data_IF_136072996606
#
_entry.id   IF_136072996606
#
_cell.length_a   1.000
_cell.length_b   1.000
_cell.length_c   1.000
_cell.angle_alpha   90.00
_cell.angle_beta   90.00
_cell.angle_gamma   90.00
#
_symmetry.space_group_name_H-M   'P 1'
#
loop_
_entity.id
_entity.type
_entity.pdbx_description
1 polymer ?
#
# COMPACT_ATOMS: atom_id res chain seq x y z
N UNK A 1 -11.06 7.94 -4.31
CA UNK A 1 -12.10 7.94 -3.08
C UNK A 1 -11.21 8.49 -1.88
N UNK A 2 -11.68 9.33 -0.90
CA UNK A 2 -10.99 9.63 0.18
C UNK A 2 -10.83 8.53 0.98
N UNK A 3 -9.31 8.32 1.77
CA UNK A 3 -9.83 7.50 3.09
C UNK A 3 -9.14 8.15 4.06
N UNK A 4 -9.54 8.00 5.23
CA UNK A 4 -8.94 8.46 6.73
C UNK A 4 -7.34 8.26 6.88
N UNK A 5 -7.38 6.64 6.69
CA UNK A 5 -5.93 5.81 6.49
C UNK A 5 -5.66 5.30 5.34
N UNK A 6 -4.74 5.05 4.81
CA UNK A 6 -3.80 4.47 3.78
C UNK A 6 -2.85 3.43 4.13
N UNK A 7 -2.89 1.87 4.42
CA UNK A 7 -2.11 1.19 4.83
C UNK A 7 -1.26 0.49 3.80
N UNK A 8 -0.04 0.75 3.92
CA UNK A 8 0.69 0.29 2.72
C UNK A 8 1.73 -0.68 2.89
N UNK A 9 2.01 -1.75 2.38
CA UNK A 9 2.78 -2.60 2.84
C UNK A 9 3.13 -3.53 1.71
N UNK A 10 4.45 -3.85 2.14
CA UNK A 10 5.29 -4.81 0.71
C UNK A 10 4.43 -5.82 0.21
N UNK A 11 4.10 -6.78 1.00
CA UNK A 11 3.85 -8.18 0.17
C UNK A 11 2.05 -8.29 1.45
N UNK A 12 1.08 -8.79 0.55
CA UNK A 12 0.01 -9.29 1.38
C UNK A 12 -0.03 -9.95 2.78
N UNK A 13 0.00 -9.60 4.02
CA UNK A 13 0.36 -9.91 5.18
C UNK A 13 0.98 -8.75 5.86
N UNK A 14 2.10 -8.14 5.31
CA UNK A 14 2.79 -7.48 5.96
C UNK A 14 1.64 -5.71 7.17
N UNK A 15 0.69 -5.77 6.38
CA UNK A 15 -0.61 -5.13 6.87
C UNK A 15 -1.44 -6.15 8.40
N UNK A 16 -1.47 -6.91 7.59
CA UNK A 16 -2.37 -8.08 8.61
C UNK A 16 -1.46 -7.82 10.32
N UNK A 17 -0.18 -8.15 10.08
CA UNK A 17 0.84 -8.70 11.28
C UNK A 17 1.33 -7.57 11.62
N UNK A 18 1.22 -6.31 10.95
CA UNK A 18 1.91 -4.92 11.73
C UNK A 18 0.73 -4.26 12.46
N UNK A 19 0.04 -3.85 11.77
CA UNK A 19 -0.79 -2.88 12.25
C UNK A 19 -2.44 -3.52 12.02
N UNK A 20 -2.64 -4.98 12.28
CA UNK A 20 -4.47 -4.75 11.93
C UNK A 20 -5.11 -4.52 13.18
N UNK A 21 -4.80 -4.44 14.39
CA UNK A 21 -5.61 -3.97 15.82
C UNK A 21 -5.74 -2.60 15.53
N UNK A 22 -4.52 -1.81 15.00
CA UNK A 22 -5.11 -0.53 14.80
C UNK A 22 -5.98 -0.78 14.11
N UNK A 23 -6.02 -1.08 12.77
CA UNK A 23 -6.45 -0.80 11.50
C UNK A 23 -7.96 -1.11 12.24
N UNK A 24 -8.60 -2.36 12.86
CA UNK A 24 -9.41 -2.88 12.97
C UNK A 24 -10.26 -1.95 14.94
N UNK A 25 -9.57 -0.84 14.94
CA UNK A 25 -10.00 0.20 16.04
C UNK A 25 -10.22 0.86 15.46
N UNK A 26 -9.72 1.75 13.96
CA UNK A 26 -10.37 2.74 13.60
C UNK A 26 -10.99 2.44 12.51
N UNK A 27 -11.70 1.61 12.08
CA UNK A 27 -12.64 1.33 11.58
C UNK A 27 -13.70 1.50 12.38
N UNK A 28 -13.69 0.39 14.16
CA UNK A 28 -14.61 0.51 14.71
C UNK A 28 -15.09 2.05 14.93
N UNK A 29 -13.97 3.29 14.57
CA UNK A 29 -14.54 4.56 14.75
C UNK A 29 -15.22 5.21 13.72
N UNK A 30 -15.37 4.58 13.07
CA UNK A 30 -16.31 4.69 11.90
C UNK A 30 -14.97 5.18 10.53
N UNK A 31 -13.95 5.27 11.08
CA UNK A 31 -13.10 5.80 10.05
C UNK A 31 -12.60 4.84 8.36
N UNK A 32 -12.64 5.64 7.51
CA UNK A 32 -12.41 4.93 6.30
C UNK A 32 -10.65 4.20 6.23
N UNK A 33 -10.58 2.99 6.02
CA UNK A 33 -9.22 2.67 5.94
C UNK A 33 -9.14 2.04 4.59
N UNK A 34 -7.99 2.24 3.93
CA UNK A 34 -7.69 1.49 2.17
C UNK A 34 -6.49 0.48 2.20
N UNK A 35 -6.01 -0.21 2.23
CA UNK A 35 -5.09 -1.06 2.23
C UNK A 35 -4.05 -1.01 0.36
N UNK A 36 -2.64 -0.80 0.44
CA UNK A 36 -2.10 -1.05 -0.59
C UNK A 36 -0.92 -1.88 -0.58
N UNK A 37 -1.14 -2.58 -0.95
CA UNK A 37 0.26 -3.66 -1.35
C UNK A 37 1.00 -3.63 -2.10
N UNK A 38 2.50 -3.40 -2.47
CA UNK A 38 2.92 -3.07 -3.32
C UNK A 38 3.58 -3.89 -4.47
N UNK A 39 3.97 -5.22 -3.79
CA UNK A 39 4.17 -6.22 -4.66
C UNK A 39 2.85 -7.69 -4.66
N UNK A 40 3.04 -8.57 -4.80
CA UNK A 40 2.13 -9.78 -4.72
C UNK A 40 2.44 -11.16 -3.84
N UNK A 41 3.63 -10.48 -3.12
CA UNK A 41 4.66 -11.62 -2.37
C UNK A 41 4.90 -12.66 -3.62
N UNK A 42 4.98 -13.08 -4.81
CA UNK A 42 5.12 -14.23 -6.07
C UNK A 42 6.29 -14.97 -5.32
N UNK A 43 7.36 -14.26 -4.73
CA UNK A 43 8.74 -15.34 -4.29
C UNK A 43 8.47 -15.83 -2.93
N UNK A 44 7.37 -15.41 -2.38
CA UNK A 44 7.77 -15.62 -0.89
C UNK A 44 6.16 -16.39 -0.53
N UNK A 45 5.33 -16.72 -1.36
CA UNK A 45 3.69 -17.09 -1.47
C UNK A 45 4.10 -19.21 -1.44
N UNK A 46 3.94 -19.30 -0.60
CA UNK A 46 3.70 -21.07 -0.80
C UNK A 46 2.30 -21.59 -1.61
N UNK A 47 1.58 -20.78 -1.89
CA UNK A 47 0.55 -20.77 -2.43
C UNK A 47 0.91 -20.31 -4.37
N UNK A 48 -0.45 -20.11 -5.15
CA UNK A 48 0.34 -19.11 -5.96
C UNK A 48 -0.13 -17.67 -6.02
N UNK A 49 0.24 -17.15 -6.68
CA UNK A 49 -1.04 -15.47 -6.61
C UNK A 49 -2.61 -15.55 -6.57
N UNK A 50 -2.97 -16.48 -6.84
CA UNK A 50 -4.35 -16.09 -7.44
C UNK A 50 -4.73 -16.81 -5.54
N UNK A 51 -4.14 -17.49 -4.83
CA UNK A 51 -4.33 -17.59 -3.38
C UNK A 51 -4.12 -16.99 -2.59
N UNK A 52 -3.00 -15.91 -2.60
CA UNK A 52 -2.56 -15.24 -1.97
C UNK A 52 -3.71 -13.92 -2.08
N UNK A 53 -4.04 -13.76 -3.44
CA UNK A 53 -4.99 -12.43 -3.79
C UNK A 53 -6.51 -13.09 -2.81
N UNK A 54 -6.97 -14.00 -2.94
CA UNK A 54 -8.23 -14.71 -2.31
C UNK A 54 -8.02 -14.22 -0.77
N UNK A 55 -6.80 -14.66 -0.25
CA UNK A 55 -6.72 -14.40 1.12
C UNK A 55 -6.49 -13.18 1.57
N UNK A 56 -5.99 -12.17 1.32
CA UNK A 56 -5.85 -10.87 0.92
C UNK A 56 -6.98 -10.58 1.14
N UNK A 57 -8.27 -10.92 0.06
CA UNK A 57 -9.29 -9.98 0.18
C UNK A 57 -10.09 -10.66 1.25
N UNK A 58 -10.34 -11.61 1.63
CA UNK A 58 -10.78 -12.55 2.89
C UNK A 58 -10.61 -11.45 4.42
N UNK A 59 -9.10 -11.35 4.42
CA UNK A 59 -8.42 -10.49 5.40
C UNK A 59 -8.97 -9.22 5.12
N UNK A 60 -9.32 -8.57 4.46
CA UNK A 60 -9.65 -7.05 4.20
C UNK A 60 -11.09 -7.05 3.98
N UNK A 61 -11.64 -8.16 3.69
CA UNK A 61 -13.63 -8.17 4.60
C UNK A 61 -13.69 -8.52 5.76
N UNK A 62 -12.68 -9.19 6.43
CA UNK A 62 -12.47 -9.24 8.01
C UNK A 62 -12.06 -8.52 9.12
N UNK A 63 -11.23 -7.64 8.33
CA UNK A 63 -10.88 -6.03 8.81
C UNK A 63 -11.98 -4.94 8.66
N UNK A 64 -12.96 -5.05 7.60
CA UNK A 64 -13.47 -3.96 7.29
C UNK A 64 -13.17 -3.23 6.57
N UNK A 65 -11.69 -3.06 5.84
CA UNK A 65 -11.73 -1.79 4.97
C UNK A 65 -12.06 -1.69 3.95
N UNK A 66 -11.93 -0.35 3.25
CA UNK A 66 -13.05 0.06 2.35
C UNK A 66 -12.65 -0.40 0.93
N UNK A 67 -11.06 -0.44 0.55
CA UNK A 67 -10.20 -1.21 -0.43
C UNK A 67 -9.27 -1.45 -0.32
N UNK A 68 -8.87 -2.68 -0.66
CA UNK A 68 -7.71 -3.25 -1.01
C UNK A 68 -6.91 -3.23 -2.44
N UNK A 69 -6.12 -2.71 -2.84
CA UNK A 69 -5.54 -2.88 -4.27
C UNK A 69 -3.93 -3.29 -3.93
N UNK A 70 -3.46 -3.49 -5.54
CA UNK A 70 -1.65 -4.15 -5.53
C UNK A 70 -1.16 -3.48 -6.46
N UNK A 71 -0.38 -2.85 -6.49
CA UNK A 71 0.94 -1.99 -7.17
C UNK A 71 1.64 -2.98 -8.03
N UNK A 72 1.72 -4.41 -7.96
CA UNK A 72 2.45 -5.21 -8.61
C UNK A 72 3.85 -5.33 -9.38
N UNK A 73 4.43 -4.19 -7.95
CA UNK A 73 5.93 -4.07 -8.07
C UNK A 73 6.39 -5.72 -8.29
N UNK A 74 7.30 -5.57 -8.66
CA UNK A 74 8.26 -7.03 -8.71
C UNK A 74 8.59 -7.22 -7.33
N UNK A 75 8.24 -8.47 -6.96
CA UNK A 75 8.56 -8.81 -5.56
C UNK A 75 10.12 -9.21 -5.28
N UNK A 76 10.92 -8.74 -4.42
CA UNK A 76 12.64 -8.57 -4.12
C UNK A 76 13.05 -7.42 -4.97
N UNK A 77 12.49 -7.06 -5.88
CA UNK A 77 13.32 -6.25 -6.87
C UNK A 77 13.09 -4.51 -7.33
N UNK A 78 11.99 -4.36 -6.78
CA UNK A 78 11.24 -2.87 -6.71
C UNK A 78 12.16 -1.72 -6.31
N UNK A 79 12.39 -1.05 -7.20
CA UNK A 79 13.59 0.43 -6.46
C UNK A 79 13.00 1.74 -5.97
N UNK A 80 13.68 2.16 -5.21
CA UNK A 80 12.80 3.68 -4.91
C UNK A 80 13.21 4.71 -5.99
N UNK A 81 13.13 4.73 -7.40
CA UNK A 81 13.21 5.20 -8.42
C UNK A 81 11.99 6.38 -8.46
N UNK A 82 12.13 7.04 -9.88
CA UNK A 82 11.12 7.35 -10.57
C UNK A 82 10.11 7.12 -10.49
N UNK A 83 10.06 6.06 -11.48
CA UNK A 83 9.10 5.21 -11.85
C UNK A 83 8.13 4.37 -11.03
N UNK A 84 8.79 3.47 -9.76
CA UNK A 84 8.29 3.69 -9.02
C UNK A 84 7.45 4.62 -7.70
N UNK A 85 7.93 5.31 -7.87
CA UNK A 85 7.43 7.23 -7.23
C UNK A 85 6.26 7.29 -7.98
N UNK A 86 6.16 7.42 -9.11
CA UNK A 86 4.63 8.26 -10.15
C UNK A 86 3.62 6.74 -9.89
N UNK A 87 4.13 5.78 -9.79
CA UNK A 87 2.71 4.92 -9.83
C UNK A 87 2.53 4.80 -8.19
N UNK A 88 2.99 5.08 -7.14
CA UNK A 88 2.72 4.84 -5.86
C UNK A 88 2.26 6.29 -5.37
N UNK A 89 2.39 7.78 -6.15
CA UNK A 89 2.08 9.00 -5.78
C UNK A 89 0.50 9.01 -6.49
N UNK A 90 0.61 8.08 -7.38
CA UNK A 90 -1.00 8.27 -7.91
C UNK A 90 -1.85 7.60 -7.47
N UNK A 91 -1.63 6.45 -6.61
CA UNK A 91 -2.41 5.94 -5.56
C UNK A 91 -2.47 6.77 -4.12
N UNK A 92 -1.23 7.30 -3.96
CA UNK A 92 -1.67 8.43 -2.61
C UNK A 92 -2.82 9.40 -3.14
N UNK A 93 -2.17 9.44 -4.34
CA UNK A 93 -3.92 10.79 -5.04
C UNK A 93 -4.89 10.60 -5.19
N UNK A 94 -5.21 9.51 -5.67
CA UNK A 94 -6.41 8.74 -5.70
C UNK A 94 -6.85 8.56 -3.98
N UNK A 95 -6.67 8.16 -3.12
CA UNK A 95 -7.04 7.71 -2.19
C UNK A 95 -7.11 8.98 -1.04
N UNK A 96 -5.76 10.16 -1.23
CA UNK A 96 -6.18 11.37 -0.28
C UNK A 96 -5.80 11.11 1.12
N UNK A 97 -5.47 10.05 1.39
CA UNK A 97 -5.22 9.47 3.27
C UNK A 97 -5.10 10.78 3.70
N UNK A 98 -5.50 10.80 4.93
CA UNK A 98 -4.86 11.88 6.37
C UNK A 98 -3.93 11.56 7.00
N UNK A 99 -3.59 9.63 6.99
CA UNK A 99 -2.81 9.10 7.70
C UNK A 99 -2.12 8.37 6.65
N UNK A 100 -0.95 7.89 6.58
CA UNK A 100 -0.15 6.64 6.01
C UNK A 100 0.53 5.89 7.04
N UNK A 101 0.11 4.56 6.87
CA UNK A 101 1.10 3.83 7.76
C UNK A 101 1.65 2.74 6.86
N UNK A 102 2.89 2.94 7.20
CA UNK A 102 4.26 1.91 6.42
C UNK A 102 4.93 0.95 7.15
N UNK A 103 5.54 0.27 5.86
CA UNK A 103 6.98 -0.50 6.79
C UNK A 103 7.67 0.71 7.57
N UNK A 104 8.16 -0.33 8.17
CA UNK A 104 9.65 0.40 9.27
C UNK A 104 10.85 0.85 8.33
N UNK A 105 11.39 1.52 8.85
CA UNK A 105 12.74 2.29 7.56
C UNK A 105 13.82 0.72 7.37
N UNK A 106 13.92 -0.08 9.23
CA UNK A 106 15.41 -0.26 8.73
C UNK A 106 14.67 -1.96 9.56
N UNK A 107 14.41 -3.00 9.04
CA UNK A 107 14.21 -4.20 9.06
C UNK A 107 15.00 -5.41 8.21
N UNK A 108 15.02 -6.62 8.55
CA UNK A 108 15.74 -7.80 8.06
C UNK A 108 15.75 -8.12 6.82
N UNK A 109 14.46 -7.69 6.43
CA UNK A 109 13.93 -7.83 5.19
C UNK A 109 13.83 -6.85 4.67
N UNK A 110 14.84 -7.11 3.34
CA UNK A 110 15.61 -5.73 2.60
C UNK A 110 13.85 -4.58 1.69
N UNK A 111 13.32 -6.13 1.58
CA UNK A 111 11.97 -4.70 1.41
C UNK A 111 11.34 -3.97 2.04
N UNK A 112 11.74 -4.74 3.13
CA UNK A 112 10.35 -3.68 3.90
C UNK A 112 10.92 -1.86 4.06
N UNK A 113 12.23 -1.89 4.38
CA UNK A 113 13.13 -1.17 4.26
C UNK A 113 13.10 -0.03 3.52
N UNK A 114 13.18 -0.95 1.51
CA UNK A 114 13.05 0.32 0.66
C UNK A 114 11.79 0.47 0.44
N UNK A 115 10.60 -0.17 0.85
CA UNK A 115 9.21 0.29 1.17
C UNK A 115 9.08 1.39 1.93
N UNK A 116 9.64 1.46 3.06
CA UNK A 116 9.26 2.69 3.82
C UNK A 116 10.35 3.70 3.56
N UNK A 117 11.55 4.10 2.77
CA UNK A 117 11.67 4.87 2.28
C UNK A 117 11.46 5.17 0.93
N UNK A 118 10.55 4.38 -0.06
CA UNK A 118 9.80 4.33 -1.38
C UNK A 118 8.54 5.56 -0.94
N UNK A 119 7.62 4.70 0.07
CA UNK A 119 6.83 5.42 0.85
C UNK A 119 7.06 6.97 1.02
N UNK A 120 7.72 7.28 2.00
CA UNK A 120 8.13 8.58 2.79
C UNK A 120 8.39 9.22 1.59
N UNK A 121 9.24 9.03 0.51
CA UNK A 121 9.52 10.14 -0.63
C UNK A 121 8.28 10.22 -1.48
N UNK A 122 7.61 9.29 -1.90
CA UNK A 122 6.51 9.32 -2.64
C UNK A 122 5.25 9.84 -1.91
N UNK A 123 5.02 9.92 -0.25
CA UNK A 123 3.70 10.85 0.31
C UNK A 123 4.29 12.16 0.26
N UNK A 124 5.57 12.64 0.19
CA UNK A 124 5.95 13.83 0.03
C UNK A 124 5.83 14.55 -1.37
N UNK A 125 6.36 13.46 -2.15
CA UNK A 125 6.15 14.07 -3.70
C UNK A 125 4.66 14.75 -4.43
N UNK A 126 3.84 13.37 -3.80
CA UNK A 126 2.37 13.30 -3.96
C UNK A 126 1.63 14.49 -3.33
N UNK A 127 2.50 15.44 -2.53
CA UNK A 127 2.16 17.44 -2.61
C UNK A 127 2.10 18.51 -3.49
N UNK A 128 3.53 17.96 -4.24
CA UNK A 128 3.94 18.45 -5.69
C UNK A 128 2.95 18.61 -6.66
N UNK A 129 2.38 20.09 -6.63
CA UNK A 129 1.17 19.85 -8.32
C UNK A 129 1.44 19.85 -9.58
N UNK A 130 3.11 20.04 -9.93
CA UNK A 130 3.79 20.04 -10.90
C UNK A 130 4.41 18.34 -11.19
N UNK A 131 4.40 17.44 -10.63
CA UNK A 131 4.45 16.46 -10.94
C UNK A 131 2.89 15.80 -11.53
N UNK A 132 3.32 15.40 -12.47
CA UNK A 132 1.84 15.13 -13.21
C UNK A 132 1.90 13.31 -12.92
N UNK A 133 0.29 13.24 -12.69
CA UNK A 133 0.32 11.76 -12.86
C UNK A 133 -1.51 11.45 -13.02
N UNK A 134 -1.65 10.23 -14.08
CA UNK A 134 -2.57 10.02 -14.24
C UNK A 134 -3.47 8.98 -14.01
N UNK A 135 -4.63 8.71 -14.27
CA UNK A 135 -5.64 7.49 -14.50
C UNK A 135 -6.25 6.90 -15.29
N UNK A 136 -7.05 5.97 -15.38
CA UNK A 136 -7.94 5.72 -15.91
C UNK A 136 -8.78 6.78 -16.73
N UNK A 137 -9.12 7.96 -16.28
CA UNK A 137 -9.98 9.23 -16.41
C UNK A 137 -9.18 9.86 -17.20
N UNK A 138 -8.06 9.84 -17.04
CA UNK A 138 -7.27 11.86 -17.04
C UNK A 138 -6.26 11.79 -15.88
N UNK A 139 -5.43 13.36 -16.09
CA UNK A 139 -4.52 13.71 -14.92
C UNK A 139 -5.47 13.78 -14.00
N UNK A 140 -4.58 13.13 -13.11
CA UNK A 140 -4.76 13.69 -11.55
C UNK A 140 -4.03 14.28 -10.74
#
# INVERSE_FOLDING_TARGET
MKVDILAIGVHPDDIELGCSGTILNEVKLGKKVAILDLTQGELGTRGSVETRYTEAAEAAKIMGVSARENLKFRDGFFLNDEAHKLKLISSIRKYQPDVILANVLDDRHPDHGRAGHLIADAAFLAGLMRIETYDETGAL
#
